data_IF_490391559600
#
_entry.id   IF_490391559600
#
_cell.length_a   1.000
_cell.length_b   1.000
_cell.length_c   1.000
_cell.angle_alpha   90.00
_cell.angle_beta   90.00
_cell.angle_gamma   90.00
#
_symmetry.space_group_name_H-M   'P 1'
#
loop_
_entity.id
_entity.type
_entity.pdbx_description
1 polymer ?
#
# COMPACT_ATOMS: atom_id res chain seq x y z
N UNK A 1 21.40 14.00 -50.30
CA UNK A 1 20.06 14.62 -49.95
C UNK A 1 19.22 13.79 -48.69
N UNK A 2 19.10 14.28 -47.66
CA UNK A 2 18.30 13.60 -46.60
C UNK A 2 17.09 13.14 -46.45
N UNK A 3 16.60 12.43 -46.49
CA UNK A 3 15.40 11.40 -46.63
C UNK A 3 14.28 11.96 -45.16
N UNK A 4 13.30 12.61 -45.81
CA UNK A 4 12.63 13.30 -44.83
C UNK A 4 11.65 12.15 -44.29
N UNK A 5 12.02 11.64 -43.03
CA UNK A 5 11.03 10.77 -42.40
C UNK A 5 9.63 11.13 -41.90
N UNK A 6 8.73 10.62 -42.58
CA UNK A 6 7.36 11.64 -42.42
C UNK A 6 6.43 10.72 -41.10
N UNK A 7 6.60 11.29 -40.22
CA UNK A 7 5.94 10.74 -39.43
C UNK A 7 4.34 10.91 -39.43
N UNK A 8 3.57 9.57 -40.27
CA UNK A 8 2.10 9.49 -40.09
C UNK A 8 2.08 9.28 -39.06
N UNK A 9 0.79 10.39 -37.96
CA UNK A 9 -0.36 9.74 -37.09
C UNK A 9 -0.82 8.47 -37.29
N UNK A 10 -0.57 7.87 -36.48
CA UNK A 10 -1.41 6.40 -36.39
C UNK A 10 -3.26 7.20 -35.88
N UNK A 11 -3.97 6.29 -36.03
CA UNK A 11 -5.24 6.55 -36.05
C UNK A 11 -5.65 6.54 -34.54
N UNK A 12 -6.80 7.39 -34.44
CA UNK A 12 -6.92 8.28 -32.69
C UNK A 12 -8.46 7.04 -32.92
N UNK A 13 -8.37 6.12 -31.53
CA UNK A 13 -8.94 5.59 -31.10
C UNK A 13 -10.09 6.34 -29.60
N UNK A 14 -10.86 6.95 -29.86
CA UNK A 14 -11.69 7.42 -28.33
C UNK A 14 -12.30 6.26 -27.78
N UNK A 15 -12.19 6.76 -26.55
CA UNK A 15 -12.12 5.50 -25.49
C UNK A 15 -13.62 6.07 -24.23
N UNK A 16 -15.13 5.71 -24.43
CA UNK A 16 -15.71 6.34 -22.95
C UNK A 16 -15.76 5.52 -22.08
N UNK A 17 -15.31 6.36 -21.09
CA UNK A 17 -15.04 5.57 -19.78
C UNK A 17 -16.26 6.03 -18.50
N UNK A 18 -17.16 4.95 -18.28
CA UNK A 18 -18.28 5.43 -17.31
C UNK A 18 -17.57 5.43 -16.21
N UNK A 19 -17.82 6.60 -15.41
CA UNK A 19 -17.01 7.01 -14.11
C UNK A 19 -18.43 6.64 -12.71
N UNK A 20 -17.84 5.84 -11.73
CA UNK A 20 -18.78 5.71 -10.85
C UNK A 20 -19.23 6.76 -10.51
N UNK A 21 -20.69 7.30 -9.89
CA UNK A 21 -20.99 8.17 -8.83
C UNK A 21 -20.46 8.56 -8.05
N UNK A 22 -19.57 9.76 -7.42
CA UNK A 22 -19.02 9.59 -6.82
C UNK A 22 -19.86 11.07 -6.03
N UNK A 23 -20.04 10.67 -4.61
CA UNK A 23 -20.65 11.31 -3.51
C UNK A 23 -20.27 12.96 -3.30
N UNK A 24 -21.77 13.99 -3.00
CA UNK A 24 -20.75 15.25 -2.68
C UNK A 24 -20.08 15.86 -1.55
N UNK A 25 -18.56 16.49 -1.74
CA UNK A 25 -17.49 16.63 -1.42
C UNK A 25 -16.77 15.65 -0.89
N UNK A 26 -16.86 14.41 -1.98
CA UNK A 26 -15.47 13.91 -2.05
C UNK A 26 -14.40 14.19 -3.06
N UNK A 27 -12.91 13.77 -2.71
CA UNK A 27 -12.52 14.42 -3.97
C UNK A 27 -11.89 12.47 -4.40
N UNK A 28 -11.95 12.54 -5.73
CA UNK A 28 -11.47 11.26 -6.38
C UNK A 28 -10.08 11.39 -7.32
N UNK A 29 -9.40 11.01 -7.33
CA UNK A 29 -8.15 10.70 -8.54
C UNK A 29 -8.10 9.52 -9.49
N UNK A 30 -8.46 9.64 -10.31
CA UNK A 30 -8.24 9.31 -11.69
C UNK A 30 -6.94 9.11 -12.25
N UNK A 31 -6.26 7.72 -11.90
CA UNK A 31 -4.90 7.71 -13.00
C UNK A 31 -5.04 6.54 -14.08
N UNK A 32 -5.04 7.20 -15.40
CA UNK A 32 -5.10 6.57 -16.33
C UNK A 32 -3.54 6.71 -16.89
N UNK A 33 -3.27 5.21 -16.84
CA UNK A 33 -2.41 4.97 -17.32
C UNK A 33 -2.05 4.01 -18.52
N UNK A 34 -1.24 4.64 -19.78
CA UNK A 34 -1.58 3.50 -21.27
C UNK A 34 -0.90 2.70 -21.24
N UNK A 35 -1.30 1.20 -21.12
CA UNK A 35 -0.22 0.07 -20.96
C UNK A 35 -0.70 -0.63 -22.46
N UNK A 36 0.57 -0.15 -23.25
CA UNK A 36 0.78 -1.18 -24.69
C UNK A 36 0.70 -2.81 -24.51
N UNK A 37 -0.53 -3.33 -24.65
CA UNK A 37 -0.59 -4.34 -24.36
C UNK A 37 -0.11 -5.22 -26.00
N UNK A 38 1.15 -5.41 -26.45
CA UNK A 38 1.64 -5.60 -27.26
C UNK A 38 1.46 -6.97 -27.81
N UNK A 39 0.75 -7.81 -28.86
CA UNK A 39 0.70 -9.14 -29.17
C UNK A 39 1.95 -9.80 -28.97
N UNK A 40 3.60 -9.32 -29.17
CA UNK A 40 4.58 -10.26 -28.27
C UNK A 40 4.94 -9.18 -27.39
N UNK A 41 5.55 -10.18 -26.50
CA UNK A 41 6.05 -8.83 -25.05
C UNK A 41 7.22 -8.16 -25.75
N UNK A 42 6.84 -6.86 -25.76
CA UNK A 42 8.27 -5.72 -26.56
C UNK A 42 8.99 -5.52 -25.14
N UNK A 43 10.22 -5.21 -25.86
CA UNK A 43 11.43 -5.26 -25.14
C UNK A 43 11.42 -5.79 -23.83
N UNK A 44 12.12 -6.04 -23.05
CA UNK A 44 12.69 -7.63 -21.98
C UNK A 44 11.47 -7.58 -21.04
N UNK A 45 10.25 -7.50 -21.40
CA UNK A 45 9.12 -8.43 -20.74
C UNK A 45 9.36 -10.04 -21.04
N UNK A 46 9.49 -10.50 -21.90
CA UNK A 46 9.44 -11.83 -21.86
C UNK A 46 10.72 -12.35 -21.11
N UNK A 47 11.90 -11.63 -20.94
CA UNK A 47 13.00 -12.38 -20.25
C UNK A 47 12.30 -11.90 -18.76
N UNK A 48 12.07 -11.18 -18.06
CA UNK A 48 11.98 -10.72 -17.31
C UNK A 48 10.73 -11.76 -16.10
N UNK A 49 10.01 -12.54 -17.49
CA UNK A 49 8.77 -13.70 -17.01
C UNK A 49 9.49 -14.82 -16.50
N UNK A 50 10.46 -15.11 -17.68
CA UNK A 50 11.09 -16.22 -17.98
C UNK A 50 11.97 -16.26 -16.81
N UNK A 51 12.60 -15.31 -16.55
CA UNK A 51 13.81 -15.02 -14.91
C UNK A 51 13.17 -15.43 -14.11
N UNK A 52 11.81 -14.85 -13.48
CA UNK A 52 11.18 -15.25 -12.17
C UNK A 52 10.59 -16.25 -12.32
N UNK A 53 10.15 -16.80 -13.28
CA UNK A 53 9.68 -18.47 -13.58
C UNK A 53 10.78 -19.01 -13.20
N UNK A 54 12.14 -19.23 -13.59
CA UNK A 54 13.29 -19.95 -13.68
C UNK A 54 13.32 -19.92 -11.96
N UNK A 55 13.60 -18.45 -11.36
CA UNK A 55 13.95 -18.24 -10.17
C UNK A 55 13.03 -19.10 -8.83
N UNK A 56 11.67 -19.08 -8.88
CA UNK A 56 10.96 -19.44 -8.43
C UNK A 56 11.14 -21.14 -8.32
N UNK A 57 11.46 -21.49 -9.57
CA UNK A 57 11.94 -23.19 -9.81
C UNK A 57 13.08 -23.55 -9.01
N UNK A 58 14.07 -22.54 -8.92
CA UNK A 58 14.78 -23.06 -7.84
C UNK A 58 14.76 -22.37 -6.80
N UNK A 59 13.82 -22.48 -6.11
CA UNK A 59 13.33 -22.22 -4.66
C UNK A 59 13.57 -20.65 -4.47
N UNK A 60 13.79 -19.67 -5.10
CA UNK A 60 14.53 -18.47 -5.14
C UNK A 60 13.18 -17.01 -4.28
N UNK A 61 13.31 -16.65 -3.60
CA UNK A 61 12.43 -15.50 -3.01
C UNK A 61 12.52 -14.36 -3.85
N UNK A 62 11.68 -13.70 -4.32
CA UNK A 62 11.70 -12.47 -5.29
C UNK A 62 11.21 -11.39 -4.95
N UNK A 63 11.55 -10.23 -4.77
CA UNK A 63 10.87 -8.78 -4.53
C UNK A 63 11.20 -8.09 -5.52
N UNK A 64 9.68 -7.54 -6.02
CA UNK A 64 10.29 -6.02 -7.24
C UNK A 64 10.86 -4.74 -6.62
N UNK A 65 11.01 -4.38 -7.15
CA UNK A 65 11.30 -2.85 -6.95
C UNK A 65 10.55 -2.05 -7.91
N UNK A 66 9.58 -1.29 -7.45
CA UNK A 66 8.40 -0.68 -8.33
C UNK A 66 7.42 -1.41 -8.95
N UNK A 67 6.48 -0.89 -9.54
CA UNK A 67 5.36 -1.33 -9.34
C UNK A 67 5.36 -2.26 -11.09
N UNK A 68 4.27 -3.20 -11.08
CA UNK A 68 4.36 -4.26 -12.38
C UNK A 68 4.16 -3.47 -12.75
N UNK A 69 4.60 -3.40 -14.90
CA UNK A 69 4.51 -2.62 -15.67
C UNK A 69 3.10 -3.09 -16.37
N UNK A 70 3.38 -4.71 -16.89
CA UNK A 70 2.68 -5.08 -17.57
C UNK A 70 1.52 -6.31 -16.86
N UNK A 71 0.19 -6.26 -17.72
CA UNK A 71 -0.37 -7.32 -16.95
C UNK A 71 0.27 -8.94 -16.58
N UNK A 72 1.18 -9.01 -17.66
CA UNK A 72 2.01 -10.43 -17.26
C UNK A 72 3.12 -10.50 -16.38
N UNK A 73 3.44 -9.18 -15.92
CA UNK A 73 3.96 -8.83 -14.95
C UNK A 73 3.76 -9.51 -13.32
N UNK A 74 2.29 -8.60 -13.30
CA UNK A 74 1.42 -8.81 -11.97
C UNK A 74 0.99 -10.16 -12.13
N UNK A 75 0.73 -10.95 -12.97
CA UNK A 75 -0.32 -12.19 -12.59
C UNK A 75 0.93 -13.16 -12.31
N UNK A 76 2.27 -12.79 -12.10
CA UNK A 76 3.66 -13.32 -11.60
C UNK A 76 3.38 -13.63 -9.87
N UNK A 77 2.18 -12.56 -9.43
CA UNK A 77 2.37 -12.21 -8.40
C UNK A 77 3.34 -12.43 -7.09
N UNK A 78 4.45 -11.47 -7.70
CA UNK A 78 5.54 -11.03 -6.61
C UNK A 78 5.63 -9.99 -5.79
N UNK A 79 6.07 -10.19 -4.95
CA UNK A 79 5.51 -9.21 -3.90
C UNK A 79 6.29 -7.76 -4.66
N UNK A 80 5.98 -6.83 -3.97
CA UNK A 80 6.66 -5.22 -4.98
C UNK A 80 6.48 -4.31 -3.81
N UNK A 81 7.41 -3.41 -3.65
CA UNK A 81 7.83 -2.28 -2.93
C UNK A 81 8.03 -1.28 -4.21
N UNK A 82 7.51 -0.13 -3.73
CA UNK A 82 8.05 1.63 -4.51
C UNK A 82 9.07 2.25 -3.82
N UNK A 83 10.30 2.52 -4.21
CA UNK A 83 10.75 3.44 -4.22
C UNK A 83 10.31 4.97 -3.67
N UNK A 84 10.42 6.06 -3.06
CA UNK A 84 9.11 6.95 -2.85
C UNK A 84 9.88 8.38 -3.66
N UNK A 85 10.07 8.87 -4.63
CA UNK A 85 9.96 10.29 -5.00
C UNK A 85 9.02 10.92 -4.97
N UNK A 86 7.55 10.56 -4.31
CA UNK A 86 6.23 11.03 -4.14
C UNK A 86 5.77 10.06 -3.13
N UNK A 87 5.24 10.51 -2.28
CA UNK A 87 3.71 9.62 -1.30
C UNK A 87 3.05 8.88 -2.63
N UNK A 88 2.69 9.91 -3.52
CA UNK A 88 1.79 9.58 -4.82
C UNK A 88 1.94 8.18 -5.36
N UNK A 89 3.16 7.45 -5.51
CA UNK A 89 3.79 6.50 -5.94
C UNK A 89 3.37 5.53 -5.57
N UNK A 90 2.81 5.27 -4.47
CA UNK A 90 1.95 4.27 -3.50
C UNK A 90 1.02 3.81 -4.73
N UNK A 91 -0.33 4.92 -4.70
CA UNK A 91 -0.71 4.65 -5.51
C UNK A 91 -0.98 3.48 -6.71
N UNK A 92 0.37 3.48 -7.73
CA UNK A 92 0.92 2.66 -8.68
C UNK A 92 0.70 1.49 -8.11
N UNK A 93 0.94 1.08 -6.77
CA UNK A 93 1.15 -0.56 -6.21
C UNK A 93 -0.22 -1.15 -5.60
N UNK A 94 -0.91 -0.51 -5.64
CA UNK A 94 -2.39 -0.36 -5.21
C UNK A 94 -2.92 -2.09 -5.65
N UNK A 95 -2.63 -2.21 -7.38
CA UNK A 95 -3.12 -3.64 -7.76
C UNK A 95 -1.98 -5.14 -7.25
N UNK A 96 -0.87 -4.43 -6.81
CA UNK A 96 -0.07 -5.87 -6.91
C UNK A 96 0.37 -6.04 -4.83
N UNK A 97 1.01 -4.89 -4.28
CA UNK A 97 1.32 -4.95 -3.16
C UNK A 97 1.58 -3.77 -2.68
N UNK A 98 0.60 -2.86 -1.82
CA UNK A 98 0.96 -1.45 -1.19
C UNK A 98 1.80 -1.28 -0.37
N UNK A 99 3.02 -1.60 -0.68
CA UNK A 99 4.25 -1.65 0.26
C UNK A 99 5.35 -0.31 -0.68
N UNK A 100 5.50 0.62 0.44
CA UNK A 100 6.69 1.92 0.18
C UNK A 100 7.76 1.53 1.02
N UNK A 101 8.84 2.08 0.21
CA UNK A 101 10.01 2.48 0.73
C UNK A 101 10.30 3.40 2.10
N UNK A 102 10.95 3.41 3.04
CA UNK A 102 10.66 5.02 3.94
C UNK A 102 12.29 5.63 3.67
N UNK A 103 12.28 5.99 2.43
CA UNK A 103 13.27 6.52 1.51
C UNK A 103 12.52 7.92 1.09
N UNK A 104 11.13 8.40 1.48
CA UNK A 104 11.06 9.38 0.65
C UNK A 104 11.80 11.17 1.76
N UNK A 105 11.78 10.52 2.36
CA UNK A 105 12.08 11.80 3.71
C UNK A 105 13.46 11.47 4.51
N UNK A 106 14.07 12.68 4.96
CA UNK A 106 15.99 11.99 5.13
C UNK A 106 15.87 11.97 6.67
N UNK A 107 14.65 12.13 7.05
CA UNK A 107 14.82 12.04 8.67
C UNK A 107 14.47 10.53 9.27
N UNK A 108 15.59 9.59 9.60
CA UNK A 108 15.33 8.36 10.01
C UNK A 108 15.36 8.56 11.28
N UNK A 109 14.85 9.47 12.09
CA UNK A 109 14.08 9.24 12.76
C UNK A 109 13.41 8.22 13.31
N UNK A 110 12.80 7.33 14.64
CA UNK A 110 11.36 6.21 14.89
C UNK A 110 10.33 7.53 14.80
N UNK A 111 10.55 8.74 15.14
CA UNK A 111 9.53 9.57 15.02
C UNK A 111 9.22 10.33 13.57
N UNK A 112 10.55 10.22 12.36
CA UNK A 112 10.32 10.24 11.03
C UNK A 112 9.48 8.94 10.61
N UNK A 113 9.99 7.83 10.91
CA UNK A 113 9.22 6.27 10.50
C UNK A 113 7.89 6.62 10.90
N UNK A 114 6.78 7.26 12.05
CA UNK A 114 5.80 7.24 12.17
C UNK A 114 5.68 8.36 11.70
N UNK A 115 5.77 9.43 11.34
CA UNK A 115 5.15 10.40 10.09
C UNK A 115 5.04 9.94 8.87
N UNK A 116 6.28 9.48 8.42
CA UNK A 116 6.24 8.05 7.09
C UNK A 116 4.61 7.65 7.07
N UNK A 117 4.89 6.69 7.75
CA UNK A 117 3.41 5.20 8.29
C UNK A 117 2.13 6.35 7.69
N UNK A 118 2.22 7.27 8.52
CA UNK A 118 1.03 8.34 8.20
C UNK A 118 0.74 8.44 7.15
N UNK A 119 1.79 9.02 6.76
CA UNK A 119 1.91 9.74 4.93
C UNK A 119 1.47 8.55 4.44
N UNK A 120 2.16 7.22 4.73
CA UNK A 120 1.88 6.63 3.39
C UNK A 120 0.32 5.64 3.51
N UNK A 121 -0.44 5.80 4.78
CA UNK A 121 -1.82 5.71 4.96
C UNK A 121 -2.35 6.08 4.30
N UNK A 122 -2.32 7.23 4.47
CA UNK A 122 -3.04 8.81 3.39
C UNK A 122 -3.04 7.97 1.83
N UNK A 123 -2.52 7.31 1.44
CA UNK A 123 -2.23 6.78 -0.13
C UNK A 123 -2.57 4.92 0.09
N UNK A 124 -3.23 4.98 1.22
CA UNK A 124 -3.53 3.12 1.33
C UNK A 124 -1.74 2.50 1.43
N UNK A 125 -1.14 3.01 1.87
CA UNK A 125 0.32 2.27 1.69
C UNK A 125 0.37 2.08 3.05
N UNK A 126 1.66 0.83 3.11
CA UNK A 126 1.72 0.00 4.44
C UNK A 126 3.50 0.40 4.05
N UNK A 127 4.00 1.47 5.48
CA UNK A 127 5.38 1.49 5.42
C UNK A 127 6.48 0.10 5.39
N UNK A 128 7.79 -0.07 4.91
CA UNK A 128 8.74 -0.83 4.94
C UNK A 128 9.94 0.21 4.90
N UNK A 129 10.79 0.21 6.11
CA UNK A 129 12.00 1.03 6.77
C UNK A 129 13.16 0.28 6.49
N UNK A 130 14.23 0.68 5.76
CA UNK A 130 15.71 0.74 6.07
C UNK A 130 15.78 0.96 7.74
N UNK A 131 16.40 -0.32 8.30
CA UNK A 131 16.77 -0.55 9.31
C UNK A 131 18.42 -0.74 9.16
N UNK A 132 19.79 0.21 9.14
CA UNK A 132 20.89 -0.31 9.23
C UNK A 132 21.27 -0.65 10.62
N UNK A 133 22.40 -1.45 10.84
CA UNK A 133 23.22 -1.47 12.03
C UNK A 133 23.48 -0.27 12.82
N UNK A 134 24.04 0.64 12.34
CA UNK A 134 24.15 1.72 12.76
C UNK A 134 23.26 2.80 13.20
N UNK A 135 21.92 2.51 13.23
CA UNK A 135 20.87 3.26 13.08
C UNK A 135 20.76 3.47 14.87
N UNK A 136 20.34 4.47 15.22
CA UNK A 136 20.70 4.89 17.03
C UNK A 136 19.36 3.99 17.61
N UNK A 137 18.00 4.00 16.58
CA UNK A 137 16.56 3.72 17.48
C UNK A 137 16.17 2.69 16.03
N UNK A 138 15.80 1.53 16.33
CA UNK A 138 14.64 0.60 15.48
C UNK A 138 13.23 1.22 15.75
N UNK A 139 12.61 1.59 14.92
CA UNK A 139 10.86 1.64 15.17
C UNK A 139 9.96 0.53 15.39
N UNK A 140 9.74 0.14 17.25
CA UNK A 140 9.43 -0.85 17.24
C UNK A 140 7.49 -1.28 16.85
N UNK A 141 7.01 -0.37 16.11
CA UNK A 141 5.80 -0.71 15.71
C UNK A 141 5.92 -1.31 14.12
N UNK A 142 6.66 -1.16 13.30
CA UNK A 142 6.80 -1.84 12.10
C UNK A 142 6.66 -3.12 11.91
N UNK A 143 7.23 -3.74 12.73
CA UNK A 143 6.88 -5.70 13.24
C UNK A 143 5.50 -5.90 12.92
N UNK A 144 4.74 -4.88 13.84
CA UNK A 144 3.01 -4.93 14.11
C UNK A 144 2.53 -4.51 12.68
N UNK A 145 3.13 -4.04 11.74
CA UNK A 145 2.24 -3.76 10.96
C UNK A 145 2.22 -5.17 9.49
N UNK A 146 2.74 -5.86 9.90
CA UNK A 146 2.92 -7.08 9.35
C UNK A 146 2.62 -8.14 10.18
N UNK A 147 2.24 -9.60 9.55
CA UNK A 147 1.92 -10.16 8.20
C UNK A 147 0.82 -8.96 8.07
N UNK A 148 0.88 -8.82 6.70
CA UNK A 148 -0.59 -8.08 6.10
C UNK A 148 -1.16 -8.51 4.55
N UNK A 149 -2.43 -9.26 4.36
CA UNK A 149 -2.70 -9.65 3.15
C UNK A 149 -3.79 -8.55 2.94
N UNK A 150 -3.71 -7.96 1.73
CA UNK A 150 -4.96 -6.51 1.76
C UNK A 150 -6.34 -6.99 1.29
N UNK A 151 -7.13 -6.42 2.08
CA UNK A 151 -8.78 -7.16 0.95
C UNK A 151 -9.31 -5.46 0.72
N UNK A 152 -8.88 -4.42 1.47
CA UNK A 152 -9.61 -3.21 1.10
C UNK A 152 -8.53 -2.31 1.38
N UNK A 153 -8.66 -1.18 0.56
CA UNK A 153 -7.69 0.02 0.67
C UNK A 153 -8.68 1.21 0.42
N UNK A 154 -8.29 1.89 1.40
CA UNK A 154 -8.94 3.57 1.64
C UNK A 154 -8.04 4.87 1.69
N UNK A 155 -7.92 5.78 1.85
CA UNK A 155 -7.22 6.94 1.98
C UNK A 155 -7.30 6.66 3.29
N UNK A 156 -6.23 6.71 3.98
CA UNK A 156 -5.94 6.79 5.58
C UNK A 156 -6.52 5.38 6.42
N UNK A 157 -6.29 3.98 5.09
CA UNK A 157 -6.95 2.96 5.57
C UNK A 157 -6.68 1.83 5.15
N UNK A 158 -5.46 0.50 5.84
CA UNK A 158 -5.39 -0.45 4.75
C UNK A 158 -5.97 -1.73 5.06
N UNK A 159 -7.03 -2.51 5.18
CA UNK A 159 -7.94 -3.92 5.70
C UNK A 159 -7.14 -4.69 5.24
N UNK A 160 -6.55 -5.42 5.53
CA UNK A 160 -5.99 -6.92 5.56
C UNK A 160 -7.08 -8.05 6.43
N UNK A 161 -6.44 -9.33 6.01
CA UNK A 161 -7.15 -10.77 6.92
C UNK A 161 -7.05 -10.73 8.20
N UNK A 162 -5.49 -9.98 8.18
CA UNK A 162 -5.04 -10.17 9.95
C UNK A 162 -4.83 -9.06 10.54
N UNK A 163 -4.76 -7.96 9.50
CA UNK A 163 -4.51 -6.26 10.22
C UNK A 163 -5.40 -5.27 9.68
N UNK A 164 -5.76 -4.33 10.72
CA UNK A 164 -6.23 -3.02 9.64
C UNK A 164 -5.31 -1.85 10.53
N UNK A 165 -4.58 -1.16 9.31
CA UNK A 165 -3.82 -0.07 9.55
C UNK A 165 -4.51 1.04 9.35
N UNK A 166 -4.74 2.11 9.90
CA UNK A 166 -5.47 3.34 9.97
C UNK A 166 -4.45 4.73 10.60
N UNK A 167 -4.73 5.73 9.73
CA UNK A 167 -4.03 7.27 10.25
C UNK A 167 -5.53 7.89 10.78
N UNK A 168 -6.81 7.27 11.11
CA UNK A 168 -7.90 8.19 11.49
C UNK A 168 -8.76 7.82 12.67
N UNK A 169 -9.25 8.74 13.15
CA UNK A 169 -10.57 8.20 14.24
C UNK A 169 -11.30 7.63 13.54
N UNK A 170 -12.25 6.31 13.94
CA UNK A 170 -13.22 6.06 13.25
C UNK A 170 -13.82 4.28 13.98
N UNK A 171 -14.59 3.62 13.70
CA UNK A 171 -14.91 2.16 14.01
C UNK A 171 -14.50 1.46 12.77
N UNK A 172 -13.63 0.40 13.26
CA UNK A 172 -13.16 -0.76 12.44
C UNK A 172 -13.53 -2.21 12.78
N UNK A 173 -13.11 -3.00 12.15
CA UNK A 173 -13.62 -4.72 12.47
C UNK A 173 -13.49 -5.58 11.04
N UNK A 174 -13.67 -6.71 11.27
CA UNK A 174 -13.77 -7.55 10.11
C UNK A 174 -15.48 -8.06 9.90
N UNK A 175 -15.93 -8.45 8.93
CA UNK A 175 -17.33 -9.03 8.63
C UNK A 175 -17.73 -9.91 9.39
N UNK A 176 -16.84 -10.60 9.93
CA UNK A 176 -17.10 -11.84 10.98
C UNK A 176 -17.35 -11.55 12.30
N UNK A 177 -17.13 -10.40 12.51
CA UNK A 177 -16.86 -9.32 14.20
C UNK A 177 -16.05 -10.11 14.87
N UNK A 178 -14.53 -10.46 14.51
CA UNK A 178 -13.59 -11.15 14.85
C UNK A 178 -12.84 -9.94 16.21
N UNK A 179 -11.85 -10.05 17.27
CA UNK A 179 -11.74 -9.31 18.23
C UNK A 179 -10.26 -8.97 17.47
N UNK A 180 -9.65 -7.46 18.38
CA UNK A 180 -8.64 -7.52 18.24
C UNK A 180 -7.78 -6.90 19.45
N UNK A 181 -6.30 -7.10 18.95
CA UNK A 181 -5.78 -5.77 20.46
C UNK A 181 -5.09 -4.86 19.11
N UNK A 182 -5.59 -3.68 19.91
CA UNK A 182 -5.36 -2.36 19.26
C UNK A 182 -4.23 -1.52 20.22
N UNK A 183 -3.00 -1.45 18.96
CA UNK A 183 -1.90 -0.54 18.99
C UNK A 183 -2.07 1.07 18.59
N UNK A 184 -2.09 1.99 19.88
CA UNK A 184 -2.00 3.33 18.82
C UNK A 184 -0.77 3.60 19.06
N UNK A 185 -0.02 4.38 17.90
CA UNK A 185 1.56 5.14 18.08
C UNK A 185 0.94 6.29 18.01
N UNK A 186 1.94 6.96 18.43
CA UNK A 186 1.94 8.33 18.60
C UNK A 186 2.81 9.29 17.90
N UNK A 187 2.92 10.72 17.64
CA UNK A 187 3.68 11.50 17.18
C UNK A 187 5.47 10.99 16.84
N UNK A 188 5.44 10.72 17.97
CA UNK A 188 6.97 10.38 18.44
C UNK A 188 7.18 8.41 17.85
N UNK A 189 6.24 7.79 17.45
CA UNK A 189 6.47 6.50 17.08
C UNK A 189 6.60 5.33 18.14
N UNK A 190 5.98 5.82 19.79
CA UNK A 190 5.60 4.91 20.80
C UNK A 190 4.52 4.69 20.77
N UNK A 191 4.39 3.49 21.29
CA UNK A 191 2.85 3.17 21.93
C UNK A 191 2.13 4.23 22.74
N UNK A 192 0.91 4.04 22.99
CA UNK A 192 0.08 4.72 23.73
C UNK A 192 0.07 3.79 24.80
N UNK A 193 0.11 4.38 26.01
CA UNK A 193 -0.16 2.77 27.16
C UNK A 193 -1.46 2.64 27.64
N UNK A 194 -2.84 3.54 27.38
CA UNK A 194 -3.89 3.68 27.48
C UNK A 194 -5.04 4.03 26.21
N UNK A 195 -4.78 3.16 24.99
CA UNK A 195 -5.20 4.01 23.25
C UNK A 195 -6.98 4.12 24.04
N UNK A 196 -6.97 5.15 23.58
CA UNK A 196 -9.20 5.29 24.14
C UNK A 196 -9.74 4.60 22.17
N UNK A 197 -9.89 3.05 23.29
CA UNK A 197 -10.71 2.40 22.29
C UNK A 197 -11.98 1.51 23.09
N UNK A 198 -12.67 1.83 22.51
CA UNK A 198 -13.78 0.64 22.70
C UNK A 198 -14.44 -0.38 21.81
N UNK A 199 -15.41 -1.44 22.30
CA UNK A 199 -15.82 -3.19 21.46
C UNK A 199 -16.92 -2.04 21.10
N UNK A 200 -17.54 -1.53 20.19
CA UNK A 200 -19.04 -1.36 19.62
C UNK A 200 -20.38 -2.00 19.24
N UNK A 201 -21.32 -2.01 19.16
CA UNK A 201 -21.74 -3.09 18.18
C UNK A 201 -23.01 -2.53 17.27
N UNK A 202 -22.93 -2.31 16.22
CA UNK A 202 -23.86 -1.33 14.93
C UNK A 202 -23.87 -3.08 13.91
N UNK A 203 -25.41 -2.14 13.58
CA UNK A 203 -25.79 -3.15 12.84
C UNK A 203 -25.56 -4.80 12.72
N UNK A 204 -25.85 -5.74 14.00
CA UNK A 204 -25.36 -6.88 14.38
C UNK A 204 -23.78 -7.25 14.12
N UNK A 205 -22.90 -6.25 13.76
CA UNK A 205 -21.53 -6.32 13.42
C UNK A 205 -20.48 -5.93 14.67
N UNK A 206 -19.91 -6.47 15.42
CA UNK A 206 -18.88 -5.79 16.09
C UNK A 206 -17.98 -5.06 15.39
N UNK A 207 -17.73 -3.75 16.15
CA UNK A 207 -16.84 -3.07 15.61
C UNK A 207 -15.74 -2.36 16.91
N UNK A 208 -14.54 -1.82 16.90
CA UNK A 208 -13.65 -1.50 17.37
C UNK A 208 -13.55 -0.06 17.13
N UNK A 209 -14.31 1.61 18.56
CA UNK A 209 -14.10 2.43 18.03
C UNK A 209 -12.80 2.87 18.80
N UNK A 210 -11.81 3.43 17.66
CA UNK A 210 -10.65 3.97 18.12
C UNK A 210 -10.68 5.67 18.09
N UNK A 211 -10.47 5.95 19.18
CA UNK A 211 -9.97 7.58 19.33
C UNK A 211 -8.83 8.40 19.36
N UNK A 212 -8.16 8.91 18.29
CA UNK A 212 -6.85 9.68 18.34
C UNK A 212 -6.64 10.89 17.66
N UNK A 213 -5.52 11.68 18.46
CA UNK A 213 -5.49 12.42 17.91
C UNK A 213 -4.81 12.26 16.15
N UNK A 214 -4.76 13.67 15.09
CA UNK A 214 -4.27 13.32 13.84
C UNK A 214 -2.78 12.90 13.22
N UNK A 215 -2.20 12.80 14.89
CA UNK A 215 -0.50 12.99 14.52
C UNK A 215 -0.11 10.87 14.84
N UNK A 216 -1.25 10.70 15.41
CA UNK A 216 -1.04 9.49 15.68
C UNK A 216 -1.67 8.14 14.57
N UNK A 217 -1.21 6.88 14.42
CA UNK A 217 -2.15 6.18 13.95
C UNK A 217 -2.53 4.90 14.53
N UNK A 218 -3.28 3.86 14.45
CA UNK A 218 -3.52 2.63 14.85
C UNK A 218 -3.31 1.76 14.10
N UNK A 219 -3.04 -0.14 14.91
CA UNK A 219 -2.80 -0.78 14.22
C UNK A 219 -3.72 -2.14 15.07
N UNK A 220 -4.58 -2.99 14.31
CA UNK A 220 -5.49 -3.56 15.01
C UNK A 220 -5.03 -4.85 14.23
N UNK A 221 -4.50 -5.88 14.90
CA UNK A 221 -3.91 -7.19 15.30
C UNK A 221 -5.24 -7.85 15.59
N UNK A 222 -5.83 -8.61 14.50
CA UNK A 222 -6.51 -9.56 14.50
C UNK A 222 -6.22 -10.69 15.40
N UNK A 223 -8.12 -10.74 16.22
CA UNK A 223 -7.41 -12.00 17.39
C UNK A 223 -8.96 -12.92 17.00
N UNK A 224 -9.21 -13.80 16.09
CA UNK A 224 -10.27 -14.43 16.23
C UNK A 224 -10.99 -14.87 17.28
N UNK A 225 -10.01 -15.67 18.45
CA UNK A 225 -10.71 -16.58 19.61
C UNK A 225 -10.47 -15.95 20.86
N UNK A 226 -10.15 -14.59 20.39
CA UNK A 226 -10.66 -13.76 21.72
C UNK A 226 -12.36 -13.51 22.00
#
# INVERSE_FOLDING_TARGET
MAEKRQTQSLAVTELDVVLPTVPEGQQFQLALDARIDWERPAGSNPWKVGMAEWLRREGKTIIGNGPPRARTMLDLHIPRFTEMASYSFLLKTHLSSPWGLANHDPDYTVAGHARQARRFLDYAGVLTSYVWPSDPEVPTFQPLMYPITPVELRAGMVLGEERILTNRSGRYGWPDGSQADVYVINAQGRCVSKPQTRTVREDGRRLIEVRMPGDHFAILVRNPDG
#
